data_IF_456016389460
#
_entry.id   IF_456016389460
#
_cell.length_a   1.000
_cell.length_b   1.000
_cell.length_c   1.000
_cell.angle_alpha   90.00
_cell.angle_beta   90.00
_cell.angle_gamma   90.00
#
_symmetry.space_group_name_H-M   'P 1'
#
loop_
_entity.id
_entity.type
_entity.pdbx_description
1 polymer ?
#
# COMPACT_ATOMS: atom_id res chain seq x y z
N UNK A 1 38.02 28.90 -12.16
CA UNK A 1 36.32 28.45 -12.29
C UNK A 1 35.92 28.60 -10.96
N UNK A 2 34.34 29.34 -11.23
CA UNK A 2 33.43 29.29 -10.05
C UNK A 2 32.88 27.98 -9.97
N UNK A 3 33.49 27.44 -9.12
CA UNK A 3 32.77 25.62 -8.13
C UNK A 3 32.46 26.71 -7.10
N UNK A 4 30.94 25.87 -7.18
CA UNK A 4 30.13 26.51 -5.71
C UNK A 4 29.02 26.28 -5.66
N UNK A 5 28.36 26.10 -4.30
CA UNK A 5 27.04 25.72 -4.48
C UNK A 5 26.17 26.86 -4.56
N UNK A 6 25.09 26.91 -4.65
CA UNK A 6 23.68 27.89 -4.79
C UNK A 6 23.61 28.01 -3.20
N UNK A 7 23.85 29.45 -2.56
CA UNK A 7 23.72 29.66 -1.57
C UNK A 7 22.27 29.78 -0.94
N UNK A 8 21.02 29.65 -2.14
CA UNK A 8 19.62 29.88 -1.94
C UNK A 8 19.16 28.23 -3.43
N UNK A 9 18.00 28.02 -2.73
CA UNK A 9 17.19 26.78 -4.04
C UNK A 9 16.57 27.74 -4.66
N UNK A 10 16.50 27.29 -5.94
CA UNK A 10 15.66 27.71 -7.12
C UNK A 10 14.93 27.16 -6.82
N UNK A 11 13.31 27.35 -6.98
CA UNK A 11 11.99 26.75 -7.36
C UNK A 11 11.92 26.58 -8.73
N UNK A 12 11.41 25.41 -9.07
CA UNK A 12 10.75 24.50 -10.41
C UNK A 12 10.25 25.62 -11.15
N UNK A 13 9.29 26.33 -10.03
CA UNK A 13 7.63 27.27 -10.49
C UNK A 13 8.72 28.73 -10.78
N UNK A 14 9.75 28.92 -10.67
CA UNK A 14 10.13 30.39 -10.99
C UNK A 14 11.09 29.99 -12.13
N UNK A 15 11.44 29.26 -12.77
CA UNK A 15 12.47 29.08 -14.25
C UNK A 15 10.91 29.22 -15.55
N UNK A 16 11.45 30.81 -15.25
CA UNK A 16 10.49 31.35 -16.88
C UNK A 16 11.13 30.28 -18.44
N UNK A 17 12.28 30.20 -18.27
CA UNK A 17 12.55 29.62 -19.93
C UNK A 17 13.74 28.45 -19.50
N UNK A 18 14.11 27.77 -20.66
CA UNK A 18 14.70 26.52 -20.44
C UNK A 18 15.29 26.16 -21.75
N UNK A 19 17.23 26.14 -21.70
CA UNK A 19 17.29 26.40 -23.30
C UNK A 19 18.85 26.01 -23.06
N UNK A 20 19.45 25.18 -24.31
CA UNK A 20 20.25 24.43 -24.41
C UNK A 20 21.47 25.75 -25.35
N UNK A 21 22.72 25.85 -24.77
CA UNK A 21 23.30 27.22 -24.97
C UNK A 21 24.17 26.93 -26.57
N UNK A 22 23.89 27.38 -27.15
CA UNK A 22 24.30 27.10 -28.73
C UNK A 22 24.28 28.65 -29.64
N UNK A 23 25.71 29.12 -29.43
CA UNK A 23 26.15 30.44 -30.19
C UNK A 23 27.86 30.08 -30.53
N UNK A 24 28.15 31.20 -31.20
CA UNK A 24 29.81 30.84 -31.21
C UNK A 24 30.69 30.98 -30.21
N UNK A 25 31.39 30.36 -29.87
CA UNK A 25 32.34 30.64 -28.55
C UNK A 25 31.88 30.70 -27.25
N UNK A 26 30.13 29.92 -27.46
CA UNK A 26 29.36 29.20 -26.22
C UNK A 26 30.31 28.66 -25.30
N UNK A 27 30.17 28.33 -24.04
CA UNK A 27 30.77 27.28 -23.06
C UNK A 27 30.30 26.47 -23.05
N UNK A 28 30.96 25.31 -23.16
CA UNK A 28 30.34 23.87 -23.93
C UNK A 28 29.66 23.61 -22.55
N UNK A 29 29.06 22.30 -22.88
CA UNK A 29 27.88 21.56 -21.81
C UNK A 29 26.62 22.13 -21.18
N UNK A 30 27.01 24.22 -21.88
CA UNK A 30 25.39 24.59 -21.06
C UNK A 30 23.94 24.47 -20.91
N UNK A 31 23.55 24.32 -19.96
CA UNK A 31 21.95 24.43 -19.77
C UNK A 31 21.80 26.30 -19.33
N UNK A 32 20.65 27.07 -20.10
CA UNK A 32 20.44 28.00 -19.48
C UNK A 32 19.39 27.94 -18.73
N UNK A 33 19.34 28.31 -17.56
CA UNK A 33 17.82 28.67 -16.96
C UNK A 33 17.34 30.58 -16.76
N UNK A 34 16.28 31.03 -17.30
CA UNK A 34 16.17 31.94 -17.39
C UNK A 34 14.38 32.30 -16.16
N UNK A 35 14.80 33.35 -15.19
CA UNK A 35 13.99 33.71 -13.83
C UNK A 35 14.19 35.30 -14.07
N UNK A 36 12.89 35.16 -12.94
CA UNK A 36 12.49 36.72 -12.78
C UNK A 36 13.38 37.29 -12.32
N UNK A 37 14.33 38.15 -12.81
CA UNK A 37 14.98 38.99 -11.88
C UNK A 37 16.71 38.52 -12.57
N UNK A 38 16.65 37.44 -13.54
CA UNK A 38 18.17 36.73 -13.96
C UNK A 38 18.08 35.98 -14.47
N UNK A 39 19.52 35.08 -14.85
CA UNK A 39 19.83 33.99 -15.63
C UNK A 39 20.82 33.70 -15.10
N UNK A 40 20.93 32.11 -14.63
CA UNK A 40 21.56 31.02 -14.81
C UNK A 40 22.24 30.30 -15.49
N UNK A 41 23.27 30.17 -15.63
CA UNK A 41 24.17 29.07 -16.83
C UNK A 41 24.79 27.85 -15.72
N UNK A 42 23.73 26.55 -16.02
CA UNK A 42 24.59 25.62 -15.05
C UNK A 42 25.90 24.41 -16.29
N UNK A 43 27.11 24.56 -16.58
CA UNK A 43 27.75 23.98 -16.79
C UNK A 43 27.97 22.31 -16.47
N UNK A 44 27.79 21.37 -17.37
CA UNK A 44 27.71 20.25 -17.09
C UNK A 44 29.37 19.27 -17.88
N UNK A 45 29.42 18.48 -16.94
CA UNK A 45 31.54 18.02 -17.37
C UNK A 45 31.23 17.22 -18.96
N UNK A 46 30.01 16.92 -19.44
CA UNK A 46 29.69 16.53 -21.05
C UNK A 46 28.89 16.70 -21.54
N UNK A 47 28.23 16.59 -23.08
CA UNK A 47 27.22 16.46 -23.46
C UNK A 47 26.04 15.54 -22.84
N UNK A 48 26.18 14.57 -22.68
CA UNK A 48 25.00 13.48 -21.84
C UNK A 48 24.87 13.93 -20.57
N UNK A 49 25.40 14.53 -19.81
CA UNK A 49 24.67 14.81 -18.91
C UNK A 49 24.36 16.55 -18.66
N UNK A 50 24.69 17.27 -19.66
CA UNK A 50 23.66 18.61 -19.84
C UNK A 50 22.57 18.07 -20.33
N UNK A 51 22.53 17.19 -21.36
CA UNK A 51 21.06 16.83 -21.95
C UNK A 51 20.12 16.10 -20.65
N UNK A 52 20.91 14.85 -19.57
CA UNK A 52 20.29 14.60 -18.50
C UNK A 52 19.37 15.65 -18.00
N UNK A 53 20.49 16.77 -17.48
CA UNK A 53 20.14 17.93 -16.90
C UNK A 53 18.99 18.06 -17.56
N UNK A 54 18.62 19.06 -18.69
CA UNK A 54 18.34 19.86 -19.66
C UNK A 54 16.36 19.01 -19.50
N UNK A 55 16.59 17.66 -19.97
CA UNK A 55 15.61 17.12 -20.03
C UNK A 55 14.88 16.75 -18.40
N UNK A 56 15.88 16.68 -17.33
CA UNK A 56 15.38 16.22 -16.11
C UNK A 56 14.72 17.71 -15.34
N UNK A 57 15.23 18.85 -15.76
CA UNK A 57 14.53 19.98 -15.48
C UNK A 57 13.42 20.61 -16.32
N UNK A 58 12.99 20.29 -17.40
CA UNK A 58 12.08 19.91 -18.34
C UNK A 58 10.97 19.73 -17.73
N UNK A 59 11.30 18.20 -17.06
CA UNK A 59 9.91 17.05 -16.77
C UNK A 59 9.91 17.77 -15.31
N UNK A 60 10.89 18.28 -14.76
CA UNK A 60 9.83 18.81 -13.11
C UNK A 60 9.37 20.17 -13.23
N UNK A 61 10.12 20.90 -14.46
CA UNK A 61 9.02 22.22 -14.43
C UNK A 61 7.60 22.06 -15.03
N UNK A 62 7.14 20.82 -16.20
CA UNK A 62 6.05 20.32 -16.91
C UNK A 62 5.33 19.63 -15.73
N UNK A 63 5.64 19.04 -14.88
CA UNK A 63 5.29 18.00 -13.33
C UNK A 63 4.46 19.21 -12.42
N UNK A 64 5.29 20.29 -12.30
CA UNK A 64 4.95 21.12 -11.35
C UNK A 64 3.43 21.67 -12.04
N UNK A 65 3.88 22.37 -13.05
CA UNK A 65 2.39 22.87 -13.98
C UNK A 65 1.80 21.87 -13.79
N UNK A 66 1.76 21.01 -14.17
CA UNK A 66 0.27 19.78 -14.12
C UNK A 66 -0.36 19.32 -13.20
N UNK A 67 0.64 19.47 -11.56
CA UNK A 67 0.06 19.28 -10.45
C UNK A 67 -0.74 20.54 -10.02
N UNK A 68 -0.25 21.68 -10.71
CA UNK A 68 -1.37 23.11 -10.41
C UNK A 68 -2.27 23.10 -10.65
N UNK A 69 -2.28 22.76 -12.54
CA UNK A 69 -3.41 23.07 -13.18
C UNK A 69 -4.30 21.84 -12.90
N UNK A 70 -4.33 20.78 -12.89
CA UNK A 70 -5.36 19.86 -12.16
C UNK A 70 -5.52 20.19 -10.61
N UNK A 71 -4.85 20.53 -9.89
CA UNK A 71 -5.28 20.73 -8.01
C UNK A 71 -6.71 21.58 -8.60
N UNK A 72 -7.04 22.45 -9.66
CA UNK A 72 -8.23 23.27 -9.35
C UNK A 72 -8.92 23.66 -10.86
N UNK A 73 -9.66 21.77 -11.09
CA UNK A 73 -10.25 21.71 -12.01
C UNK A 73 -11.06 22.57 -12.29
N UNK A 74 -11.39 23.27 -13.28
CA UNK A 74 -12.62 24.42 -13.75
C UNK A 74 -13.05 23.94 -14.48
N UNK A 75 -12.51 22.80 -15.61
CA UNK A 75 -13.86 22.23 -16.79
C UNK A 75 -13.35 20.85 -17.02
N UNK A 76 -13.92 19.70 -16.86
CA UNK A 76 -13.27 18.21 -17.04
C UNK A 76 -12.70 18.17 -18.32
N UNK A 77 -13.47 18.49 -19.75
CA UNK A 77 -12.78 18.79 -21.10
C UNK A 77 -11.11 19.10 -21.05
N UNK A 78 -11.36 20.21 -19.94
CA UNK A 78 -9.50 20.60 -20.37
C UNK A 78 -9.28 19.96 -19.05
N UNK A 79 -9.09 19.50 -18.19
CA UNK A 79 -8.73 18.42 -17.11
C UNK A 79 -7.88 17.02 -18.04
N UNK A 80 -8.68 16.78 -18.60
CA UNK A 80 -8.94 15.31 -19.42
C UNK A 80 -8.05 15.51 -20.62
N UNK A 81 -7.57 16.65 -21.03
CA UNK A 81 -7.16 17.21 -22.23
C UNK A 81 -5.70 17.17 -21.59
N UNK A 82 -5.58 17.94 -20.56
CA UNK A 82 -4.61 18.32 -19.95
C UNK A 82 -3.75 16.36 -19.40
N UNK A 83 -4.74 15.55 -18.98
CA UNK A 83 -3.86 14.10 -18.41
C UNK A 83 -3.65 13.43 -19.94
N UNK A 84 -4.35 13.56 -20.72
CA UNK A 84 -4.09 13.26 -21.94
C UNK A 84 -2.29 13.22 -22.73
N UNK A 85 -2.18 15.01 -21.88
CA UNK A 85 -1.29 15.18 -22.77
C UNK A 85 0.14 15.54 -21.44
N UNK A 86 -0.28 15.18 -20.16
CA UNK A 86 0.72 14.26 -19.16
C UNK A 86 1.17 13.28 -19.52
N UNK A 87 -0.10 12.28 -19.54
CA UNK A 87 0.47 10.87 -20.46
C UNK A 87 1.56 10.82 -21.65
N UNK A 88 1.10 11.52 -22.45
CA UNK A 88 1.97 11.70 -24.00
C UNK A 88 3.03 11.81 -23.58
N UNK A 89 3.54 12.97 -22.86
CA UNK A 89 4.88 13.33 -22.27
C UNK A 89 5.47 12.06 -21.61
N UNK A 90 5.06 11.58 -20.94
CA UNK A 90 5.65 10.79 -20.17
C UNK A 90 5.95 9.22 -20.95
N UNK A 91 5.15 9.19 -21.51
CA UNK A 91 5.35 8.26 -22.98
C UNK A 91 6.66 8.49 -24.13
N UNK A 92 6.69 9.70 -24.39
CA UNK A 92 7.75 10.48 -25.09
C UNK A 92 9.29 10.84 -24.42
N UNK A 93 9.00 10.39 -23.21
CA UNK A 93 9.88 11.17 -22.38
C UNK A 93 11.46 10.33 -23.30
N UNK A 94 12.68 11.13 -22.97
CA UNK A 94 14.08 10.33 -23.07
C UNK A 94 14.20 9.59 -21.61
N UNK A 95 13.88 10.35 -20.60
CA UNK A 95 14.16 9.99 -19.08
C UNK A 95 14.38 8.47 -18.86
N UNK A 96 15.28 7.51 -18.30
CA UNK A 96 14.86 6.62 -18.03
C UNK A 96 15.08 6.19 -16.57
N UNK A 97 13.88 6.33 -15.97
CA UNK A 97 13.51 6.30 -14.20
C UNK A 97 11.87 5.98 -14.10
N UNK A 98 11.81 5.54 -13.32
CA UNK A 98 10.45 4.85 -13.01
C UNK A 98 9.34 5.75 -12.70
N UNK A 99 10.16 7.08 -11.94
CA UNK A 99 9.22 8.01 -11.34
C UNK A 99 8.61 8.94 -12.58
N UNK A 100 9.33 8.66 -13.44
CA UNK A 100 8.44 9.43 -14.97
C UNK A 100 6.99 8.94 -14.84
N UNK A 101 6.96 7.38 -15.34
CA UNK A 101 5.93 7.06 -15.72
C UNK A 101 4.44 6.63 -14.35
N UNK A 102 5.43 6.72 -13.06
CA UNK A 102 4.71 7.01 -11.57
C UNK A 102 4.05 7.89 -11.55
N UNK A 103 4.57 9.71 -11.39
CA UNK A 103 4.59 10.45 -11.08
C UNK A 103 2.87 10.98 -11.71
N UNK A 104 3.01 10.93 -12.86
CA UNK A 104 1.57 10.89 -13.48
C UNK A 104 0.11 9.94 -12.85
N UNK A 105 0.58 8.94 -12.82
CA UNK A 105 -0.49 8.05 -11.96
C UNK A 105 -0.81 8.44 -10.38
N UNK A 106 0.06 8.89 -9.55
CA UNK A 106 -0.05 9.58 -8.37
C UNK A 106 -0.70 10.96 -8.68
N UNK A 107 -0.26 11.84 -9.64
CA UNK A 107 -1.04 13.12 -9.80
C UNK A 107 -2.94 13.15 -10.16
N UNK A 108 -2.92 12.30 -10.95
CA UNK A 108 -4.24 11.73 -11.43
C UNK A 108 -5.04 10.59 -10.18
N UNK A 109 -4.32 10.41 -9.29
CA UNK A 109 -4.78 8.98 -7.85
C UNK A 109 -5.28 10.41 -7.11
N UNK A 110 -4.57 11.23 -6.88
CA UNK A 110 -4.70 12.25 -6.20
C UNK A 110 -6.34 13.43 -6.84
N UNK A 111 -6.06 13.62 -7.99
CA UNK A 111 -7.36 14.03 -8.61
C UNK A 111 -8.57 13.60 -8.74
N UNK A 112 -8.51 12.00 -8.42
CA UNK A 112 -9.61 11.34 -8.38
C UNK A 112 -10.74 11.11 -6.98
N UNK A 113 -9.28 11.35 -6.00
CA UNK A 113 -9.54 11.43 -4.36
C UNK A 113 -10.16 12.57 -4.15
N UNK A 114 -9.44 13.72 -4.65
CA UNK A 114 -10.46 14.89 -4.06
C UNK A 114 -11.88 15.19 -4.75
N UNK A 115 -11.79 14.11 -5.75
CA UNK A 115 -12.87 15.21 -6.84
C UNK A 115 -13.81 13.65 -6.77
N UNK A 116 -15.12 13.90 -5.66
CA UNK A 116 -16.04 12.54 -5.89
C UNK A 116 -17.42 13.06 -6.72
N UNK A 117 -17.36 14.12 -6.62
CA UNK A 117 -18.78 14.71 -7.92
C UNK A 117 -18.46 13.92 -9.07
N UNK A 118 -17.70 13.58 -10.16
CA UNK A 118 -17.65 13.18 -10.98
C UNK A 118 -18.81 12.13 -11.69
N UNK A 119 -18.99 12.27 -13.11
CA UNK A 119 -19.37 11.81 -13.86
C UNK A 119 -19.10 10.72 -13.78
N UNK A 120 -19.89 9.27 -14.39
CA UNK A 120 -19.38 7.45 -14.89
C UNK A 120 -18.99 7.97 -15.95
N UNK A 121 -19.00 8.57 -16.67
CA UNK A 121 -18.36 8.34 -18.09
C UNK A 121 -16.70 9.66 -18.11
N UNK A 122 -16.75 10.77 -16.85
CA UNK A 122 -15.53 10.68 -16.84
C UNK A 122 -14.76 10.12 -16.21
N UNK A 123 -15.25 9.29 -15.23
CA UNK A 123 -13.68 8.17 -14.60
C UNK A 123 -13.90 7.45 -15.86
N UNK A 124 -14.82 7.34 -16.66
CA UNK A 124 -14.08 5.76 -17.67
C UNK A 124 -13.29 6.91 -18.85
N UNK A 125 -13.57 8.34 -19.00
CA UNK A 125 -12.52 8.81 -19.84
C UNK A 125 -11.10 9.02 -19.20
N UNK A 126 -11.16 8.82 -17.66
CA UNK A 126 -10.03 9.24 -17.53
C UNK A 126 -8.95 7.95 -17.08
N UNK A 127 -9.48 6.75 -17.24
CA UNK A 127 -9.03 5.49 -17.12
C UNK A 127 -8.64 5.05 -18.37
N UNK A 128 -9.34 5.51 -19.51
CA UNK A 128 -9.08 4.95 -20.78
C UNK A 128 -7.83 5.93 -21.42
N UNK A 129 -7.58 7.46 -20.11
CA UNK A 129 -6.78 8.23 -20.76
C UNK A 129 -5.45 7.88 -20.51
N UNK A 130 -5.34 7.30 -19.19
CA UNK A 130 -4.15 6.71 -18.58
C UNK A 130 -3.67 5.25 -18.86
N UNK A 131 -4.49 4.16 -19.55
CA UNK A 131 -4.35 2.99 -19.39
C UNK A 131 -2.86 2.44 -20.54
N UNK A 132 -2.55 3.54 -21.10
CA UNK A 132 -0.94 3.49 -21.74
C UNK A 132 -0.23 3.02 -21.13
N UNK A 133 0.17 4.41 -19.66
CA UNK A 133 0.73 3.74 -18.27
C UNK A 133 0.54 2.41 -17.39
N UNK A 134 -0.42 2.47 -17.47
CA UNK A 134 -0.92 1.31 -16.74
C UNK A 134 -0.63 -0.52 -16.97
N UNK A 135 -0.52 -0.44 -18.56
CA UNK A 135 0.01 -1.48 -19.46
C UNK A 135 1.83 -1.46 -19.27
N UNK A 136 2.45 -0.39 -18.04
CA UNK A 136 4.00 -1.01 -17.74
C UNK A 136 4.28 -0.92 -16.57
N UNK A 137 2.79 0.08 -15.76
CA UNK A 137 3.20 0.52 -14.28
C UNK A 137 2.05 -0.43 -13.29
N UNK A 138 2.50 0.04 -12.10
CA UNK A 138 1.84 -0.91 -11.03
C UNK A 138 0.63 0.79 -10.56
N UNK A 139 -0.69 0.75 -10.71
CA UNK A 139 -1.03 1.93 -10.11
C UNK A 139 -1.15 1.93 -8.70
N UNK A 140 -0.95 3.48 -8.59
CA UNK A 140 -1.20 3.68 -7.25
C UNK A 140 -1.90 3.25 -6.10
N UNK A 141 -1.62 3.37 -4.52
CA UNK A 141 -2.68 2.81 -3.61
C UNK A 141 -4.06 3.48 -4.15
N UNK A 142 -4.55 4.70 -3.80
CA UNK A 142 -5.77 4.76 -3.83
C UNK A 142 -6.28 5.12 -5.82
N UNK A 143 -5.66 4.79 -6.63
CA UNK A 143 -6.14 4.21 -7.67
C UNK A 143 -6.52 3.02 -8.11
N UNK A 144 -5.74 2.23 -6.97
CA UNK A 144 -6.34 0.81 -6.77
C UNK A 144 -8.01 0.53 -6.36
N UNK A 145 -8.16 1.67 -5.42
CA UNK A 145 -9.16 1.68 -4.65
C UNK A 145 -10.36 2.01 -5.51
N UNK A 146 -9.98 3.36 -6.34
CA UNK A 146 -10.77 3.73 -7.48
C UNK A 146 -11.31 1.96 -8.45
N UNK A 147 -10.34 1.36 -8.75
CA UNK A 147 -10.44 0.79 -9.65
C UNK A 147 -11.04 -0.41 -9.58
N UNK A 148 -10.63 -0.59 -7.82
CA UNK A 148 -11.80 -1.98 -7.00
C UNK A 148 -13.30 -1.15 -7.17
N UNK A 149 -13.54 -0.08 -6.47
CA UNK A 149 -14.93 0.50 -6.89
C UNK A 149 -15.81 0.22 -8.20
N UNK A 150 -14.79 0.95 -9.24
CA UNK A 150 -15.22 0.99 -10.49
C UNK A 150 -15.43 -1.01 -10.73
N UNK A 151 -14.96 -1.80 -10.16
CA UNK A 151 -14.96 -3.44 -10.69
C UNK A 151 -16.45 -3.41 -10.04
N UNK A 152 -16.96 -2.82 -8.78
CA UNK A 152 -18.49 -3.88 -8.21
C UNK A 152 -19.30 -2.74 -8.84
N UNK A 153 -19.15 -0.99 -9.38
CA UNK A 153 -20.24 -0.77 -9.74
C UNK A 153 -20.42 -1.19 -11.02
N UNK A 154 -19.43 -1.37 -12.26
CA UNK A 154 -19.69 -1.42 -13.13
C UNK A 154 -19.01 -2.53 -13.79
N UNK A 155 -19.04 -3.68 -13.39
CA UNK A 155 -18.68 -5.25 -13.84
C UNK A 155 -18.62 -5.71 -15.27
N UNK A 156 -19.84 -4.82 -16.34
CA UNK A 156 -19.78 -5.19 -17.46
C UNK A 156 -19.69 -3.60 -17.88
N UNK A 157 -18.84 -2.73 -17.58
CA UNK A 157 -18.03 -1.61 -18.39
C UNK A 157 -16.82 -2.05 -19.71
N UNK A 158 -16.71 -1.67 -20.71
CA UNK A 158 -15.57 -1.95 -21.58
C UNK A 158 -13.91 -1.57 -20.49
N UNK A 159 -13.79 -0.65 -20.06
CA UNK A 159 -12.95 -0.55 -18.58
C UNK A 159 -12.29 -1.55 -18.00
N UNK A 160 -13.53 -2.22 -17.34
CA UNK A 160 -13.44 -3.49 -16.95
C UNK A 160 -12.72 -5.14 -17.84
N UNK A 161 -13.41 -5.01 -18.80
CA UNK A 161 -13.23 -5.78 -19.83
C UNK A 161 -11.83 -5.30 -20.73
N UNK A 162 -11.77 -4.51 -20.85
CA UNK A 162 -10.61 -3.91 -21.99
C UNK A 162 -9.56 -3.48 -21.40
N UNK A 163 -9.74 -2.41 -20.43
CA UNK A 163 -8.52 -1.83 -20.15
C UNK A 163 -8.04 -3.07 -18.67
N UNK A 164 -8.88 -3.35 -17.55
CA UNK A 164 -8.42 -3.74 -16.47
C UNK A 164 -8.08 -5.68 -16.89
N UNK A 165 -8.51 -6.07 -18.05
CA UNK A 165 -7.67 -6.74 -18.44
C UNK A 165 -6.21 -6.96 -18.60
N UNK A 166 -5.47 -6.22 -19.27
CA UNK A 166 -3.77 -6.56 -19.66
C UNK A 166 -3.23 -6.16 -18.49
N UNK A 167 -3.72 -5.01 -17.15
CA UNK A 167 -3.03 -4.60 -16.47
C UNK A 167 -3.00 -5.82 -14.97
N UNK A 168 -4.46 -6.21 -15.30
CA UNK A 168 -4.19 -7.49 -14.06
C UNK A 168 -3.36 -8.44 -14.49
N UNK A 169 -3.71 -9.27 -15.93
CA UNK A 169 -2.76 -9.65 -16.31
C UNK A 169 -1.16 -9.42 -16.08
N UNK A 170 -0.55 -8.33 -16.30
CA UNK A 170 0.61 -8.05 -15.99
C UNK A 170 0.87 -8.05 -14.39
N UNK A 171 0.16 -7.59 -13.23
CA UNK A 171 0.07 -7.67 -12.23
C UNK A 171 0.81 -9.23 -11.84
N UNK A 172 -0.39 -10.29 -12.09
CA UNK A 172 -0.25 -11.76 -11.86
C UNK A 172 1.23 -12.16 -12.69
N UNK A 173 1.62 -11.62 -13.82
CA UNK A 173 2.33 -12.13 -14.19
C UNK A 173 4.08 -11.73 -13.31
N UNK A 174 4.16 -10.33 -13.32
CA UNK A 174 4.96 -9.51 -13.00
C UNK A 174 5.33 -9.55 -11.38
N UNK A 175 4.09 -9.23 -10.41
CA UNK A 175 4.21 -8.61 -9.39
C UNK A 175 5.10 -9.55 -8.16
N UNK A 176 5.87 -9.56 -7.37
CA UNK A 176 6.99 -9.91 -6.45
C UNK A 176 5.87 -10.12 -5.27
N UNK A 177 5.50 -9.97 -4.62
CA UNK A 177 5.17 -9.55 -3.12
C UNK A 177 3.92 -9.19 -3.25
N UNK A 178 2.54 -9.44 -2.73
CA UNK A 178 1.16 -8.82 -2.51
C UNK A 178 1.34 -8.20 -1.20
N UNK A 179 2.32 -9.01 -0.26
CA UNK A 179 2.25 -8.63 1.31
C UNK A 179 3.20 -6.93 1.31
N UNK A 180 3.90 -6.57 0.41
CA UNK A 180 4.27 -5.00 -0.27
C UNK A 180 2.74 -4.12 -0.50
N UNK A 181 2.21 -4.57 -1.46
CA UNK A 181 1.11 -3.71 -1.63
C UNK A 181 -0.15 -4.53 -1.64
N UNK A 182 -0.74 -4.96 -0.76
CA UNK A 182 -2.35 -5.25 -0.43
C UNK A 182 -3.60 -5.05 -1.09
N UNK A 183 -3.27 -3.75 -1.71
CA UNK A 183 -4.63 -2.94 -2.64
C UNK A 183 -4.45 -3.74 -3.99
N UNK A 184 -3.28 -3.64 -4.63
CA UNK A 184 -3.27 -4.81 -6.11
C UNK A 184 -3.40 -5.80 -5.75
N UNK A 185 -3.74 -6.35 -4.72
CA UNK A 185 -4.14 -7.96 -4.68
C UNK A 185 -5.42 -7.90 -4.14
N UNK A 186 -6.20 -6.73 -4.01
CA UNK A 186 -7.63 -6.41 -3.62
C UNK A 186 -8.19 -6.03 -5.12
N UNK A 187 -7.08 -5.08 -5.93
CA UNK A 187 -8.04 -4.77 -6.86
C UNK A 187 -7.93 -6.17 -7.90
N UNK A 188 -7.25 -6.90 -8.09
CA UNK A 188 -7.55 -8.48 -8.71
C UNK A 188 -7.98 -9.10 -8.09
N UNK A 189 -8.28 -8.87 -7.07
CA UNK A 189 -9.89 -9.73 -6.38
C UNK A 189 -10.74 -9.42 -7.19
N UNK A 190 -11.34 -8.40 -7.27
CA UNK A 190 -12.31 -7.47 -7.33
C UNK A 190 -12.55 -7.51 -8.92
N UNK A 191 -11.79 -7.46 -9.80
CA UNK A 191 -11.52 -7.71 -11.45
C UNK A 191 -11.95 -9.13 -11.48
N UNK A 192 -11.40 -10.07 -10.72
CA UNK A 192 -12.05 -11.41 -10.75
C UNK A 192 -12.83 -12.00 -10.65
N UNK A 193 -14.10 -10.62 -9.74
CA UNK A 193 -15.36 -11.02 -9.19
C UNK A 193 -16.15 -10.51 -10.34
N UNK A 194 -15.79 -8.94 -10.87
CA UNK A 194 -16.82 -8.52 -11.81
C UNK A 194 -16.80 -9.36 -13.01
N UNK A 195 -15.42 -9.91 -13.62
CA UNK A 195 -15.33 -11.08 -14.77
C UNK A 195 -16.38 -12.05 -14.59
N UNK A 196 -16.40 -12.12 -13.33
CA UNK A 196 -17.62 -13.86 -13.06
C UNK A 196 -19.37 -13.00 -12.34
N UNK A 197 -19.04 -11.95 -12.96
CA UNK A 197 -20.60 -11.41 -12.83
C UNK A 197 -21.05 -10.71 -14.63
N UNK A 198 -20.33 -11.64 -15.39
CA UNK A 198 -20.69 -10.71 -16.53
C UNK A 198 -21.65 -12.23 -17.17
N UNK A 199 -21.92 -12.18 -18.53
CA UNK A 199 -23.36 -13.07 -18.58
C UNK A 199 -23.01 -14.53 -18.30
N UNK A 200 -21.42 -14.97 -18.87
CA UNK A 200 -21.43 -16.31 -18.81
C UNK A 200 -20.44 -16.62 -17.19
N UNK A 201 -20.49 -15.64 -16.53
CA UNK A 201 -20.43 -15.91 -15.09
C UNK A 201 -18.35 -16.51 -15.10
N UNK A 202 -18.30 -17.67 -14.31
CA UNK A 202 -17.27 -18.84 -14.28
C UNK A 202 -16.93 -18.72 -15.18
N UNK A 203 -17.70 -19.15 -16.36
CA UNK A 203 -16.72 -19.32 -18.01
C UNK A 203 -15.95 -18.38 -18.53
N UNK A 204 -15.98 -17.11 -18.19
CA UNK A 204 -15.44 -16.04 -18.25
C UNK A 204 -13.80 -16.20 -17.48
N UNK A 205 -14.02 -16.40 -16.01
CA UNK A 205 -12.75 -16.42 -14.79
C UNK A 205 -12.18 -17.59 -15.63
N UNK A 206 -12.85 -18.81 -16.26
CA UNK A 206 -11.60 -19.95 -16.71
C UNK A 206 -11.21 -19.45 -18.10
N UNK A 207 -11.86 -19.01 -18.93
CA UNK A 207 -11.22 -18.44 -20.42
C UNK A 207 -9.69 -17.30 -20.09
N UNK A 208 -9.83 -16.55 -18.70
CA UNK A 208 -8.99 -15.86 -17.96
C UNK A 208 -7.83 -16.74 -17.64
N UNK A 209 -7.91 -17.59 -16.70
CA UNK A 209 -7.27 -18.60 -15.94
C UNK A 209 -6.47 -19.48 -16.74
N UNK A 210 -7.14 -19.57 -18.06
CA UNK A 210 -6.54 -20.48 -19.02
C UNK A 210 -5.41 -19.44 -20.00
N UNK A 211 -5.93 -18.50 -20.33
CA UNK A 211 -5.16 -17.23 -20.92
C UNK A 211 -4.00 -17.00 -20.01
N UNK A 212 -4.06 -16.97 -18.91
CA UNK A 212 -3.13 -17.00 -17.78
C UNK A 212 -1.77 -17.70 -17.85
N UNK A 213 -2.24 -19.33 -18.18
CA UNK A 213 -1.73 -20.48 -17.99
C UNK A 213 -0.62 -20.11 -19.46
N UNK A 214 -1.61 -19.93 -20.82
CA UNK A 214 -1.13 -20.17 -21.89
C UNK A 214 -1.63 -21.61 -22.75
N UNK A 215 -0.83 -21.07 -23.82
CA UNK A 215 -1.92 -22.78 -24.55
C UNK A 215 -0.40 -23.51 -24.57
N UNK A 216 0.52 -24.09 -23.99
CA UNK A 216 1.41 -24.46 -23.62
C UNK A 216 0.90 -25.81 -22.85
N UNK A 217 1.82 -26.95 -22.55
CA UNK A 217 1.93 -27.77 -21.36
C UNK A 217 2.37 -27.48 -19.97
N UNK A 218 2.91 -25.97 -20.45
CA UNK A 218 4.19 -25.69 -19.24
C UNK A 218 3.29 -24.11 -19.41
N UNK A 219 3.28 -23.82 -18.21
CA UNK A 219 3.00 -21.85 -18.21
C UNK A 219 4.35 -21.59 -18.08
N UNK A 220 4.64 -20.40 -19.26
CA UNK A 220 5.44 -19.37 -19.62
C UNK A 220 6.28 -18.22 -18.18
N UNK A 221 4.70 -18.29 -17.24
CA UNK A 221 4.75 -16.97 -16.35
C UNK A 221 5.01 -17.77 -14.70
N UNK A 222 6.47 -18.02 -13.78
CA UNK A 222 6.28 -18.52 -12.76
C UNK A 222 6.06 -17.79 -11.76
N UNK A 223 5.14 -16.80 -11.91
CA UNK A 223 4.69 -15.93 -10.94
C UNK A 223 3.04 -16.44 -10.98
N UNK A 224 2.75 -16.24 -12.14
CA UNK A 224 1.20 -16.10 -12.00
C UNK A 224 0.27 -17.37 -11.15
N UNK A 225 0.74 -19.02 -10.85
CA UNK A 225 0.34 -19.46 -9.97
C UNK A 225 0.30 -19.10 -8.27
N UNK A 226 1.30 -18.45 -8.20
CA UNK A 226 1.54 -17.97 -6.31
C UNK A 226 0.91 -17.13 -6.51
N UNK A 227 0.59 -16.29 -7.69
CA UNK A 227 -0.36 -14.85 -7.48
C UNK A 227 -1.77 -14.84 -7.50
N UNK A 228 -2.19 -16.67 -8.16
CA UNK A 228 -3.46 -16.38 -8.36
C UNK A 228 -3.88 -17.43 -7.03
N UNK A 229 -3.19 -17.71 -6.39
CA UNK A 229 -3.45 -18.80 -4.96
C UNK A 229 -3.30 -17.52 -3.72
N UNK A 230 -2.47 -16.86 -4.14
CA UNK A 230 -2.13 -15.68 -2.92
C UNK A 230 -3.42 -14.78 -2.71
N UNK A 231 -4.43 -14.59 -4.28
CA UNK A 231 -5.15 -13.92 -4.51
C UNK A 231 -6.47 -14.78 -4.17
N UNK A 232 -6.63 -16.12 -4.26
CA UNK A 232 -7.15 -16.74 -4.46
C UNK A 232 -8.02 -16.98 -2.15
N UNK A 233 -7.02 -17.68 -1.53
CA UNK A 233 -6.86 -17.29 -0.41
C UNK A 233 -6.80 -16.32 0.27
N UNK A 234 -6.38 -15.23 0.20
CA UNK A 234 -6.68 -13.73 1.05
C UNK A 234 -8.39 -13.75 0.50
N UNK A 235 -9.20 -13.76 -0.37
CA UNK A 235 -10.40 -13.77 -0.57
C UNK A 235 -11.06 -14.45 0.25
N UNK A 236 -11.14 -16.02 0.28
CA UNK A 236 -11.41 -17.16 1.02
C UNK A 236 -11.06 -16.53 2.59
N UNK A 237 -10.28 -16.40 3.14
CA UNK A 237 -10.17 -15.65 4.49
C UNK A 237 -10.99 -14.80 4.99
N UNK A 238 -11.08 -13.36 3.65
CA UNK A 238 -11.64 -12.31 3.99
C UNK A 238 -13.37 -12.81 4.17
N UNK A 239 -13.62 -13.88 3.47
CA UNK A 239 -15.20 -14.53 3.54
C UNK A 239 -15.52 -15.01 5.25
N UNK A 240 -14.37 -15.69 5.73
CA UNK A 240 -14.61 -15.75 7.52
C UNK A 240 -13.75 -15.00 8.24
N UNK A 241 -13.29 -13.73 7.90
CA UNK A 241 -13.15 -12.55 8.85
C UNK A 241 -13.81 -12.52 10.19
N UNK A 242 -15.18 -12.43 9.75
CA UNK A 242 -15.83 -11.90 11.00
C UNK A 242 -16.12 -13.20 12.12
N UNK A 243 -15.67 -14.37 11.58
CA UNK A 243 -16.08 -15.57 12.51
C UNK A 243 -15.21 -15.47 13.61
N UNK A 244 -13.21 -15.53 12.68
CA UNK A 244 -12.56 -15.23 12.72
C UNK A 244 -12.10 -14.46 13.73
N UNK A 245 -12.52 -12.90 14.18
CA UNK A 245 -12.37 -11.98 14.88
C UNK A 245 -13.17 -12.32 16.05
N UNK A 246 -14.13 -12.73 15.68
CA UNK A 246 -15.26 -12.93 16.94
C UNK A 246 -14.98 -14.03 18.47
N UNK A 247 -14.14 -14.96 17.60
CA UNK A 247 -13.04 -15.91 18.48
C UNK A 247 -12.04 -15.46 19.56
N UNK A 248 -11.51 -14.66 18.54
CA UNK A 248 -10.05 -13.80 19.30
C UNK A 248 -10.66 -12.45 20.41
N UNK A 249 -12.16 -12.65 20.26
CA UNK A 249 -12.64 -11.52 21.12
C UNK A 249 -13.43 -12.42 22.08
N UNK A 250 -13.29 -13.71 22.05
CA UNK A 250 -13.82 -14.48 23.21
C UNK A 250 -13.46 -14.19 24.84
N UNK A 251 -14.17 -13.57 25.42
CA UNK A 251 -13.59 -13.22 27.14
C UNK A 251 -12.18 -14.83 27.39
N UNK A 252 -13.08 -16.02 27.34
CA UNK A 252 -12.14 -17.38 27.71
C UNK A 252 -10.54 -17.06 27.19
N UNK A 253 -10.63 -16.29 26.00
CA UNK A 253 -8.94 -16.35 25.57
C UNK A 253 -8.44 -15.24 25.78
N UNK A 254 -8.67 -14.14 25.85
CA UNK A 254 -8.33 -13.30 26.42
C UNK A 254 -7.84 -13.31 27.83
N UNK A 255 -8.69 -14.08 28.66
CA UNK A 255 -8.14 -14.45 29.99
C UNK A 255 -6.67 -15.74 29.77
N UNK A 256 -6.82 -16.09 28.71
CA UNK A 256 -5.71 -17.24 28.73
C UNK A 256 -4.47 -16.72 28.58
N UNK A 257 -4.73 -15.39 27.26
CA UNK A 257 -3.62 -14.33 27.13
C UNK A 257 -3.35 -13.53 28.25
N UNK A 258 -3.80 -12.82 29.26
CA UNK A 258 -3.49 -12.09 30.48
C UNK A 258 -2.99 -13.15 31.18
N UNK A 259 -3.11 -14.19 31.32
CA UNK A 259 -2.98 -15.27 32.82
C UNK A 259 -1.62 -15.43 32.72
N UNK A 260 -0.93 -15.48 31.51
CA UNK A 260 0.51 -15.58 31.06
C UNK A 260 1.29 -14.55 31.46
N UNK A 261 0.65 -13.18 31.65
CA UNK A 261 1.15 -11.92 32.14
C UNK A 261 1.39 -12.12 33.72
N UNK A 262 -0.23 -12.71 34.16
CA UNK A 262 0.06 -11.69 35.93
C UNK A 262 0.69 -12.60 36.84
N UNK A 263 1.36 -13.94 36.23
CA UNK A 263 1.82 -14.72 37.31
C UNK A 263 3.14 -14.39 37.48
N UNK A 264 4.18 -12.57 37.38
CA UNK A 264 5.16 -12.39 38.31
C UNK A 264 4.96 -11.43 39.64
N UNK A 265 3.70 -11.05 39.58
CA UNK A 265 3.80 -10.52 40.73
C UNK A 265 3.03 -11.17 41.74
N UNK A 266 3.32 -11.88 42.79
CA UNK A 266 3.26 -12.30 44.07
C UNK A 266 4.16 -12.43 44.97
N UNK A 267 4.83 -11.34 46.28
CA UNK A 267 4.68 -11.05 47.28
C UNK A 267 4.25 -10.72 48.09
N UNK A 268 3.68 -11.66 49.14
CA UNK A 268 2.70 -11.75 50.33
C UNK A 268 2.62 -10.30 51.16
N UNK A 269 1.29 -9.59 51.47
CA UNK A 269 1.45 -8.28 52.27
C UNK A 269 1.59 -9.04 53.95
N UNK A 270 1.27 -7.75 55.00
CA UNK A 270 0.56 -7.28 56.13
C UNK A 270 1.80 -6.41 56.81
N UNK A 271 1.49 -5.53 58.01
CA UNK A 271 0.47 -4.57 57.70
C UNK A 271 0.65 -3.62 58.52
N UNK A 272 -0.27 -2.47 58.20
CA UNK A 272 -0.32 -1.05 59.29
C UNK A 272 0.15 -0.15 60.05
N UNK A 273 0.34 0.96 59.91
CA UNK A 273 0.14 2.16 60.98
C UNK A 273 0.12 3.38 59.89
N UNK A 274 -0.86 4.28 59.53
CA UNK A 274 -1.71 5.36 60.49
C UNK A 274 -0.98 6.66 61.01
N UNK A 275 -2.04 7.78 60.22
CA UNK A 275 -2.59 8.81 60.94
C UNK A 275 -2.98 9.85 59.92
N UNK A 276 -3.65 10.99 59.91
CA UNK A 276 -4.54 11.76 58.55
C UNK A 276 -4.06 12.76 60.00
N UNK A 277 -4.68 14.64 59.69
CA UNK A 277 -5.91 15.06 59.32
C UNK A 277 -5.50 15.78 58.29
N UNK A 278 -6.06 16.16 57.24
CA UNK A 278 -7.26 17.18 56.85
C UNK A 278 -7.35 18.70 57.00
N UNK A 279 -8.38 19.08 56.03
CA UNK A 279 -8.36 20.27 55.37
C UNK A 279 -9.01 21.66 56.01
N UNK A 280 -9.94 22.62 54.79
CA UNK A 280 -10.53 22.32 53.91
C UNK A 280 -10.87 23.41 53.38
N UNK A 281 -11.66 23.12 52.25
CA UNK A 281 -12.59 24.52 51.07
C UNK A 281 -13.68 24.97 51.64
N UNK A 282 -14.23 26.17 51.39
CA UNK A 282 -15.17 25.83 50.58
C UNK A 282 -15.26 27.74 49.40
N UNK A 283 -16.47 27.68 48.56
CA UNK A 283 -17.10 27.08 47.55
C UNK A 283 -17.48 28.39 46.51
N UNK A 284 -18.49 27.77 46.14
CA UNK A 284 -19.55 28.15 44.45
C UNK A 284 -20.08 29.26 44.66
N UNK A 285 -20.61 30.44 44.10
CA UNK A 285 -21.19 29.95 42.52
C UNK A 285 -22.04 31.21 41.90
N UNK A 286 -22.85 31.14 40.53
CA UNK A 286 -24.44 31.68 40.05
C UNK A 286 -24.23 32.91 39.21
N UNK A 287 -24.45 32.31 37.70
CA UNK A 287 -25.18 32.68 36.75
C UNK A 287 -24.56 33.95 36.02
N UNK A 288 -25.43 33.84 34.94
CA UNK A 288 -25.39 34.73 33.43
C UNK A 288 -26.72 35.97 33.43
N UNK A 289 -26.85 36.78 32.63
CA UNK A 289 -25.49 37.36 31.45
C UNK A 289 -25.84 39.18 31.12
N UNK A 290 -25.43 39.98 30.60
CA UNK A 290 -26.16 40.83 29.10
C UNK A 290 -25.08 41.28 28.87
N UNK A 291 -25.35 41.78 27.65
CA UNK A 291 -24.56 42.76 26.28
C UNK A 291 -24.27 43.95 26.28
N UNK A 292 -23.27 44.58 25.65
CA UNK A 292 -23.35 45.42 24.53
C UNK A 292 -22.13 46.06 23.76
N UNK A 293 -22.28 46.32 22.58
CA UNK A 293 -21.35 47.36 21.88
C UNK A 293 -21.86 48.43 21.91
N UNK A 294 -21.01 49.69 21.35
CA UNK A 294 -19.64 49.84 20.29
C UNK A 294 -18.68 50.87 20.56
N UNK A 295 -17.18 50.54 19.63
CA UNK A 295 -16.36 51.66 19.06
C UNK A 295 -16.08 52.70 19.57
N UNK A 296 -15.72 54.29 18.65
CA UNK A 296 -14.19 54.63 18.98
C UNK A 296 -14.20 56.08 19.04
N UNK A 297 -12.75 56.79 19.07
CA UNK A 297 -11.42 56.67 18.24
C UNK A 297 -10.65 57.40 18.49
N UNK A 298 -9.31 57.45 17.36
CA UNK A 298 -8.32 58.17 17.18
C UNK A 298 -7.43 58.67 17.73
N UNK A 299 -5.87 58.73 16.76
CA UNK A 299 -4.58 59.69 16.92
C UNK A 299 -4.78 60.94 17.68
N UNK A 300 -3.53 61.81 17.76
CA UNK A 300 -1.97 61.68 16.96
C UNK A 300 -0.95 62.30 17.48
N UNK A 301 -0.14 63.55 17.53
CA UNK A 301 1.44 62.90 16.52
C UNK A 301 2.60 63.48 17.49
N UNK A 302 3.71 64.07 16.64
CA UNK A 302 5.28 63.56 16.73
C UNK A 302 6.01 64.34 16.88
N UNK A 303 7.22 63.86 16.22
CA UNK A 303 8.85 64.24 16.40
C UNK A 303 9.05 64.86 17.02
N UNK A 304 10.90 65.02 16.99
CA UNK A 304 11.80 63.93 16.55
C UNK A 304 13.53 64.21 17.17
N UNK A 305 14.51 63.62 16.38
CA UNK A 305 16.03 64.01 16.43
C UNK A 305 17.03 63.75 17.16
N UNK A 306 17.60 62.79 17.34
CA UNK A 306 19.36 63.07 16.98
C UNK A 306 20.22 63.11 17.89
N UNK A 307 21.57 63.10 17.81
CA UNK A 307 22.35 61.99 17.37
C UNK A 307 23.80 61.69 17.94
N UNK A 308 24.20 60.21 17.37
CA UNK A 308 25.47 59.52 17.45
C UNK A 308 26.17 60.33 18.10
N UNK A 309 27.47 59.70 18.81
CA UNK A 309 28.85 58.99 17.97
C UNK A 309 29.79 57.71 18.72
N UNK A 310 30.36 57.11 18.24
CA UNK A 310 31.40 56.10 18.35
C UNK A 310 32.03 55.64 19.70
N UNK A 311 32.06 54.04 19.56
CA UNK A 311 33.34 53.54 19.26
C UNK A 311 34.48 53.22 20.59
N UNK A 312 35.37 52.13 21.08
CA UNK A 312 35.33 50.87 20.94
C UNK A 312 35.16 50.05 22.35
N UNK A 313 35.58 48.52 21.94
CA UNK A 313 36.72 48.18 22.59
C UNK A 313 35.89 46.33 23.41
N UNK A 314 35.93 45.28 23.19
CA UNK A 314 35.81 43.90 23.89
C UNK A 314 35.12 43.95 24.81
N UNK A 315 34.86 42.74 25.46
CA UNK A 315 35.07 40.96 25.60
C UNK A 315 34.59 40.07 25.52
N UNK A 316 34.52 38.77 24.97
CA UNK A 316 34.06 37.66 25.77
C UNK A 316 32.65 37.21 26.05
N UNK A 317 32.21 36.09 25.10
CA UNK A 317 31.82 35.11 25.55
C UNK A 317 30.59 34.84 26.41
N UNK A 318 29.50 33.81 25.49
CA UNK A 318 29.77 32.69 25.22
C UNK A 318 28.70 32.28 24.18
N UNK A 319 29.06 30.70 23.90
CA UNK A 319 28.16 30.24 22.36
C UNK A 319 28.01 29.11 23.43
N UNK A 320 26.36 29.26 22.36
CA UNK A 320 25.50 28.00 22.69
C UNK A 320 25.60 26.48 21.62
N UNK A 321 25.34 25.60 21.83
CA UNK A 321 26.66 23.95 21.93
C UNK A 321 25.61 23.71 20.03
N UNK A 322 26.86 23.61 19.02
CA UNK A 322 26.75 22.85 17.77
C UNK A 322 25.98 21.31 18.15
N UNK A 323 25.07 21.25 17.29
CA UNK A 323 24.05 19.91 17.49
C UNK A 323 25.10 18.73 16.61
N UNK A 324 25.52 17.87 17.38
CA UNK A 324 25.73 16.37 16.60
C UNK A 324 25.78 16.02 15.66
N UNK A 325 27.28 15.38 14.84
CA UNK A 325 26.87 15.32 13.56
C UNK A 325 26.11 13.77 13.40
N UNK A 326 25.55 13.90 12.30
CA UNK A 326 24.85 12.54 12.56
C UNK A 326 25.82 10.87 12.05
N UNK A 327 25.46 9.98 13.16
CA UNK A 327 26.41 9.02 13.15
C UNK A 327 25.96 7.90 12.06
N UNK A 328 26.52 7.17 11.15
CA UNK A 328 26.97 6.44 10.18
C UNK A 328 26.88 5.06 11.40
N UNK A 329 26.12 4.42 11.40
CA UNK A 329 26.36 3.25 11.72
C UNK A 329 26.27 2.03 10.76
N UNK A 330 27.63 1.20 10.76
CA UNK A 330 28.09 0.12 9.87
C UNK A 330 27.43 -1.12 10.36
N UNK A 331 26.63 -2.39 9.44
CA UNK A 331 25.88 -3.10 9.54
C UNK A 331 27.29 -4.25 10.02
N UNK A 332 27.96 -3.83 10.21
CA UNK A 332 28.52 -4.88 11.18
C UNK A 332 29.26 -5.00 12.27
N UNK A 333 28.38 -3.46 13.18
CA UNK A 333 28.46 -3.11 14.49
C UNK A 333 27.14 -3.80 15.34
N UNK A 334 26.01 -4.22 14.58
CA UNK A 334 24.75 -4.53 15.64
C UNK A 334 24.84 -6.02 15.93
N UNK A 335 25.41 -6.13 17.27
CA UNK A 335 25.44 -7.02 18.13
C UNK A 335 24.17 -7.54 18.30
N UNK A 336 23.82 -8.48 17.67
CA UNK A 336 22.20 -9.26 18.60
C UNK A 336 22.20 -10.38 19.34
N UNK A 337 22.53 -10.29 20.57
CA UNK A 337 22.91 -11.72 21.48
C UNK A 337 21.27 -12.31 21.17
N UNK A 338 21.38 -13.20 20.72
CA UNK A 338 20.17 -14.10 20.57
C UNK A 338 20.08 -14.78 21.85
N UNK A 339 19.55 -14.55 23.09
CA UNK A 339 19.32 -15.48 24.41
C UNK A 339 18.77 -16.66 24.05
N UNK A 340 20.31 -17.77 24.39
CA UNK A 340 19.71 -18.87 24.78
C UNK A 340 19.28 -19.49 25.70
N UNK A 341 18.07 -19.34 25.75
CA UNK A 341 17.01 -20.16 27.22
C UNK A 341 17.40 -21.47 27.24
N UNK A 342 18.37 -21.65 27.96
CA UNK A 342 18.55 -23.05 28.43
C UNK A 342 18.87 -23.85 29.51
N UNK A 343 17.21 -24.34 29.74
CA UNK A 343 17.38 -25.17 31.07
C UNK A 343 16.62 -26.64 30.98
N UNK A 344 18.35 -27.13 31.25
CA UNK A 344 18.09 -28.39 31.64
C UNK A 344 18.53 -28.59 33.40
N UNK A 345 17.37 -28.66 34.21
CA UNK A 345 17.23 -29.42 35.19
C UNK A 345 15.68 -29.80 35.68
N UNK A 346 15.46 -31.21 35.87
CA UNK A 346 15.28 -31.46 36.80
C UNK A 346 14.99 -33.58 36.63
N UNK A 347 15.50 -34.23 37.76
CA UNK A 347 16.00 -35.88 37.51
C UNK A 347 14.96 -36.28 38.84
N UNK A 348 14.47 -37.61 37.81
CA UNK A 348 13.56 -38.44 39.69
C UNK A 348 11.89 -37.83 39.62
N UNK A 349 11.30 -38.27 39.92
CA UNK A 349 10.43 -39.65 39.83
C UNK A 349 9.24 -39.80 39.17
N UNK A 350 9.33 -41.17 38.20
CA UNK A 350 8.24 -41.84 38.41
C UNK A 350 6.72 -41.80 38.66
N UNK A 351 5.65 -42.20 37.11
CA UNK A 351 4.60 -42.82 37.01
C UNK A 351 3.51 -42.28 36.38
N UNK A 352 3.34 -42.80 35.38
CA UNK A 352 1.40 -43.01 34.80
C UNK A 352 1.49 -42.28 33.75
N UNK A 353 0.24 -43.02 32.78
CA UNK A 353 1.00 -43.11 31.07
C UNK A 353 -0.01 -42.07 30.10
N UNK A 354 0.43 -41.96 29.17
CA UNK A 354 -0.59 -41.58 27.64
C UNK A 354 -1.10 -40.52 27.35
N UNK A 355 -0.56 -39.69 26.34
CA UNK A 355 -1.23 -38.77 25.47
C UNK A 355 -0.39 -37.60 25.07
N UNK A 356 -0.16 -38.15 23.78
CA UNK A 356 0.57 -37.88 22.89
C UNK A 356 -0.17 -36.26 22.00
N UNK A 357 0.03 -35.40 22.11
CA UNK A 357 -0.56 -34.39 21.34
C UNK A 357 0.51 -34.31 19.87
N UNK A 358 -0.33 -34.88 19.15
CA UNK A 358 0.97 -34.00 17.73
C UNK A 358 -0.70 -33.38 17.05
N UNK A 359 -0.22 -32.32 16.18
CA UNK A 359 -1.33 -31.75 15.30
C UNK A 359 -1.45 -32.36 14.13
N UNK A 360 -3.34 -32.68 13.85
CA UNK A 360 -3.13 -33.76 12.75
C UNK A 360 -2.98 -32.84 11.14
N UNK A 361 -2.81 -33.52 10.16
CA UNK A 361 -2.38 -33.32 8.98
C UNK A 361 -3.80 -32.84 8.03
N UNK A 362 -3.68 -32.12 7.10
CA UNK A 362 -5.26 -31.39 6.38
C UNK A 362 -5.39 -32.65 6.02
N UNK A 363 -4.96 -33.64 5.75
CA UNK A 363 -5.59 -34.90 5.35
C UNK A 363 -6.20 -35.39 6.11
N UNK A 364 -5.49 -36.00 7.62
CA UNK A 364 -6.83 -36.51 8.71
C UNK A 364 -7.95 -35.47 8.77
N UNK A 365 -7.73 -34.56 8.93
CA UNK A 365 -8.67 -34.01 9.31
C UNK A 365 -10.00 -33.84 8.07
N UNK A 366 -9.67 -34.19 6.87
CA UNK A 366 -10.90 -34.60 5.87
C UNK A 366 -11.41 -35.96 6.16
N UNK A 367 -10.46 -37.36 6.39
CA UNK A 367 -10.83 -38.47 6.15
C UNK A 367 -11.65 -39.14 7.73
N UNK A 368 -11.64 -38.34 8.93
CA UNK A 368 -12.65 -38.61 9.98
C UNK A 368 -13.67 -37.78 9.77
N UNK A 369 -14.50 -38.84 9.63
CA UNK A 369 -16.14 -38.31 9.81
C UNK A 369 -16.51 -39.56 9.83
N UNK A 370 -17.54 -39.98 11.03
CA UNK A 370 -19.18 -39.08 11.01
C UNK A 370 -19.50 -38.95 12.52
N UNK A 371 -18.92 -37.70 13.25
CA UNK A 371 -19.87 -36.91 13.89
C UNK A 371 -20.12 -35.41 14.01
N UNK A 372 -20.31 -34.44 12.87
CA UNK A 372 -20.34 -32.98 13.24
C UNK A 372 -21.54 -32.61 12.57
N UNK A 373 -22.56 -33.31 13.76
CA UNK A 373 -23.94 -32.38 13.26
C UNK A 373 -24.24 -31.35 13.48
N UNK A 374 -24.79 -30.22 12.40
CA UNK A 374 -25.04 -28.78 12.88
C UNK A 374 -24.39 -27.59 13.34
N UNK A 375 -23.53 -27.61 12.68
CA UNK A 375 -22.98 -26.19 12.63
C UNK A 375 -23.10 -25.84 11.43
N UNK A 376 -24.10 -25.80 10.57
CA UNK A 376 -24.25 -25.50 9.07
C UNK A 376 -24.00 -23.36 9.10
N UNK A 377 -22.76 -23.05 9.06
CA UNK A 377 -21.93 -21.69 8.85
C UNK A 377 -22.32 -21.35 7.22
N UNK A 378 -23.46 -20.42 7.66
CA UNK A 378 -24.30 -19.80 6.29
C UNK A 378 -23.48 -17.97 6.83
N UNK A 379 -22.68 -18.01 4.95
CA UNK A 379 -22.26 -17.06 5.17
C UNK A 379 -22.94 -16.00 4.44
N UNK A 380 -23.10 -14.49 4.31
CA UNK A 380 -23.53 -13.99 3.83
C UNK A 380 -23.95 -14.54 2.22
N UNK A 381 -24.78 -13.86 1.73
CA UNK A 381 -24.64 -14.30 0.29
C UNK A 381 -24.11 -13.65 -0.72
N UNK A 382 -23.78 -12.21 -0.64
CA UNK A 382 -21.93 -11.99 -1.22
C UNK A 382 -20.76 -13.13 -0.73
N UNK A 383 -20.42 -13.46 0.44
CA UNK A 383 -19.62 -14.16 1.04
C UNK A 383 -19.80 -15.44 0.04
N UNK A 384 -20.89 -15.91 0.18
CA UNK A 384 -20.90 -17.46 -0.60
C UNK A 384 -20.29 -17.50 -2.05
N UNK A 385 -20.90 -15.78 -2.77
CA UNK A 385 -20.49 -15.55 -4.12
C UNK A 385 -18.74 -15.77 -4.20
N UNK A 386 -17.84 -15.07 -3.34
CA UNK A 386 -16.87 -14.89 -3.54
C UNK A 386 -16.13 -16.10 -2.92
N UNK A 387 -16.46 -17.03 -2.22
CA UNK A 387 -16.12 -18.05 -1.85
C UNK A 387 -16.47 -19.04 -2.76
N UNK A 388 -17.47 -19.12 -3.46
CA UNK A 388 -17.64 -20.15 -4.58
C UNK A 388 -16.81 -20.10 -5.87
N UNK A 389 -16.41 -18.48 -6.14
CA UNK A 389 -15.31 -18.13 -7.49
C UNK A 389 -14.19 -18.61 -7.15
N UNK A 390 -13.64 -18.15 -5.80
CA UNK A 390 -12.17 -18.21 -5.74
C UNK A 390 -11.80 -19.74 -5.61
N UNK A 391 -12.40 -20.24 -4.90
CA UNK A 391 -12.79 -22.13 -4.86
C UNK A 391 -12.92 -22.53 -6.04
N UNK A 392 -13.23 -22.50 -6.68
CA UNK A 392 -13.63 -22.88 -7.81
C UNK A 392 -12.29 -22.75 -8.82
N UNK A 393 -11.29 -21.13 -8.76
CA UNK A 393 -10.37 -20.92 -9.00
C UNK A 393 -9.13 -21.86 -8.44
N UNK A 394 -9.37 -22.41 -7.40
CA UNK A 394 -8.43 -23.12 -6.86
C UNK A 394 -8.34 -24.50 -7.22
N UNK A 395 -9.47 -25.15 -7.30
CA UNK A 395 -9.72 -26.69 -8.46
C UNK A 395 -9.33 -26.21 -10.19
N UNK A 396 -9.33 -25.33 -10.99
CA UNK A 396 -9.13 -25.21 -11.97
C UNK A 396 -7.46 -25.27 -11.94
N UNK A 397 -6.98 -24.02 -10.86
CA UNK A 397 -5.33 -24.46 -10.63
C UNK A 397 -4.59 -25.92 -10.69
N UNK A 398 -5.65 -26.61 -9.69
CA UNK A 398 -4.94 -28.40 -9.29
C UNK A 398 -5.25 -29.29 -10.98
N UNK A 399 -5.88 -29.04 -12.23
CA UNK A 399 -6.35 -29.77 -13.16
C UNK A 399 -5.08 -29.40 -13.99
N UNK A 400 -3.91 -28.11 -14.36
CA UNK A 400 -3.16 -28.23 -14.75
C UNK A 400 -2.26 -28.82 -14.14
N UNK A 401 -1.19 -30.12 -15.02
CA UNK A 401 -0.15 -30.95 -14.57
C UNK A 401 0.86 -30.13 -14.17
N UNK A 402 1.42 -29.07 -14.18
CA UNK A 402 2.17 -28.39 -14.52
C UNK A 402 2.44 -27.58 -12.95
N UNK A 403 1.69 -27.35 -12.89
CA UNK A 403 1.10 -26.26 -11.37
C UNK A 403 0.83 -27.18 -10.47
N UNK A 404 0.58 -28.25 -10.78
CA UNK A 404 0.31 -29.13 -9.52
C UNK A 404 0.83 -29.65 -8.33
N UNK A 405 1.92 -30.20 -8.73
CA UNK A 405 3.54 -30.08 -7.94
C UNK A 405 3.30 -28.64 -6.69
N UNK A 406 3.70 -27.29 -7.29
CA UNK A 406 3.98 -26.24 -6.77
C UNK A 406 2.37 -25.70 -6.29
N UNK A 407 1.77 -25.96 -6.58
CA UNK A 407 0.27 -25.60 -5.54
C UNK A 407 -0.01 -26.56 -4.40
N UNK A 408 0.35 -27.37 -4.58
CA UNK A 408 0.03 -28.89 -3.26
C UNK A 408 1.46 -28.37 -2.22
N UNK A 409 2.58 -27.98 -3.02
CA UNK A 409 3.64 -27.08 -1.94
C UNK A 409 3.02 -26.02 -1.15
N UNK A 410 2.41 -24.90 -2.10
CA UNK A 410 2.24 -23.76 -1.58
C UNK A 410 0.69 -23.90 -0.70
N UNK A 411 -0.20 -24.84 -0.74
CA UNK A 411 -1.11 -25.14 0.15
C UNK A 411 -0.76 -26.08 1.05
N UNK A 412 -0.32 -26.75 1.06
CA UNK A 412 0.64 -27.51 2.46
C UNK A 412 0.90 -26.77 3.67
N UNK A 413 1.38 -25.73 3.44
CA UNK A 413 1.73 -24.98 5.21
C UNK A 413 0.64 -24.09 5.43
N UNK A 414 -0.66 -24.14 5.03
CA UNK A 414 -1.97 -23.17 5.16
C UNK A 414 -3.20 -24.22 6.56
N UNK A 415 -3.02 -23.11 7.35
CA UNK A 415 -3.46 -23.49 7.93
C UNK A 415 -5.37 -22.99 7.75
N UNK A 416 -6.24 -23.43 7.33
CA UNK A 416 -7.44 -23.12 6.63
C UNK A 416 -7.94 -22.73 7.73
N UNK A 417 -9.41 -21.72 8.00
CA UNK A 417 -10.10 -21.55 9.13
C UNK A 417 -10.98 -22.97 9.24
N UNK A 418 -11.40 -23.66 10.69
CA UNK A 418 -12.26 -24.70 11.20
C UNK A 418 -13.60 -24.61 10.54
N UNK A 419 -13.68 -22.83 10.59
CA UNK A 419 -15.06 -22.77 9.57
C UNK A 419 -15.48 -22.66 8.20
N UNK A 420 -14.13 -22.38 7.79
CA UNK A 420 -13.87 -23.12 5.87
C UNK A 420 -14.13 -24.38 5.89
N UNK A 421 -13.19 -25.26 6.78
CA UNK A 421 -13.69 -26.45 6.49
C UNK A 421 -14.68 -27.17 7.21
N UNK A 422 -15.53 -26.77 7.90
CA UNK A 422 -17.21 -26.52 8.04
C UNK A 422 -18.46 -26.75 6.97
N UNK A 423 -17.79 -25.66 5.99
CA UNK A 423 -18.74 -24.81 5.10
C UNK A 423 -18.74 -25.86 3.49
N UNK A 424 -19.62 -26.66 3.49
CA UNK A 424 -19.69 -28.17 2.33
C UNK A 424 -19.35 -27.56 1.39
N UNK A 425 -19.93 -26.52 0.63
CA UNK A 425 -19.44 -25.72 -0.62
C UNK A 425 -18.10 -25.49 -0.75
N UNK A 426 -17.23 -25.08 0.30
CA UNK A 426 -15.71 -25.11 -0.10
C UNK A 426 -15.03 -26.14 0.10
N UNK A 427 -15.28 -27.27 1.23
CA UNK A 427 -14.71 -28.58 1.34
C UNK A 427 -14.94 -29.92 0.34
N UNK A 428 -16.22 -29.49 -0.49
CA UNK A 428 -16.41 -30.14 -2.05
C UNK A 428 -15.10 -29.83 -3.36
N UNK A 429 -15.14 -28.61 -3.06
CA UNK A 429 -14.42 -28.29 -4.16
C UNK A 429 -12.78 -28.37 -3.84
N UNK A 430 -12.16 -28.17 -2.24
CA UNK A 430 -10.62 -28.26 -1.81
C UNK A 430 -10.94 -30.51 -1.65
N UNK A 431 -11.61 -31.29 -1.70
CA UNK A 431 -11.46 -32.35 -1.42
C UNK A 431 -10.89 -32.88 -3.03
N UNK A 432 -11.60 -32.13 -4.19
CA UNK A 432 -11.77 -32.28 -5.34
C UNK A 432 -9.60 -31.79 -5.73
N UNK A 433 -9.61 -30.48 -5.03
CA UNK A 433 -7.75 -30.29 -5.62
C UNK A 433 -6.95 -31.29 -4.35
N UNK A 434 -7.44 -31.62 -3.05
CA UNK A 434 -6.35 -32.87 -3.06
C UNK A 434 -6.29 -34.49 -3.14
N UNK A 435 -7.61 -35.05 -4.04
CA UNK A 435 -7.29 -35.69 -4.68
C UNK A 435 -6.85 -35.91 -5.88
N UNK A 436 -6.79 -34.43 -6.61
CA UNK A 436 -5.68 -34.12 -7.83
C UNK A 436 -4.08 -34.54 -7.38
N UNK A 437 -4.10 -33.72 -5.75
CA UNK A 437 -2.45 -33.89 -5.45
C UNK A 437 -2.64 -36.03 -4.96
N UNK A 438 -2.98 -36.36 -4.35
CA UNK A 438 -3.41 -37.95 -4.30
C UNK A 438 -3.07 -38.54 -5.98
N UNK A 439 -3.56 -38.12 -6.76
CA UNK A 439 -3.43 -38.99 -8.35
C UNK A 439 -2.21 -38.50 -9.04
N UNK A 440 -0.97 -39.04 -8.77
CA UNK A 440 0.55 -38.57 -9.76
C UNK A 440 0.02 -39.66 -10.89
N UNK A 441 -0.32 -39.21 -11.87
CA UNK A 441 -0.74 -39.86 -13.34
C UNK A 441 -2.02 -40.56 -13.64
N UNK A 442 -2.18 -39.59 -14.89
CA UNK A 442 -2.50 -40.53 -15.98
C UNK A 442 -1.62 -39.96 -16.98
N UNK A 443 -1.07 -40.89 -16.99
CA UNK A 443 0.36 -40.77 -18.32
C UNK A 443 -0.05 -41.50 -19.52
N UNK A 444 -0.34 -41.09 -20.16
CA UNK A 444 -1.00 -41.86 -21.55
C UNK A 444 -0.02 -41.22 -23.06
#
# INVERSE_FOLDING_TARGET
MPTGYMETSLSYSSIEDLQLLSWDNAPKYCVQLSFPGGTVLLQAANSYLRDQWFHSLQWKKKIYKYRKVLNNPSRWDVVLKEIRALVDMALTSPLQDESIHQAPLHIISTLLAENSNLSTQDHENIILAIAPLLENNHPPPDLCEFFCKHCRERPRSMVVIEVFTPVVQRILKHNMDFGKCPRLRLFTQEYILALNELNAGMEVVKKFVHSMHGPTGQCPHPRVLPNLVAVCLAAIYSCYEEFINSRDNSPSLKEIRNGCQQQNDRKPPMPLRLLRPEPPTPPSATLLPLSTNPSPPQLPPPTPSNPTPSIPISSTTPSLPLSPPPSVVNSSEILVELERNNNSANVRRKGGPSGGDSEPNLIDCLLVSPAVNTLSIQLPAQADRVLGCFALILKMLSDYDDWRPALASLLQPIPFPKEALAHAKFTKELNYVIQRFENPRQEG
#
